data_IF_303252692672
#
_entry.id   IF_303252692672
#
_cell.length_a   1.000
_cell.length_b   1.000
_cell.length_c   1.000
_cell.angle_alpha   90.00
_cell.angle_beta   90.00
_cell.angle_gamma   90.00
#
_symmetry.space_group_name_H-M   'P 1'
#
loop_
_entity.id
_entity.type
_entity.pdbx_description
1 polymer ?
#
# COMPACT_ATOMS: atom_id res chain seq x y z
N UNK A 1 -21.62 14.49 -8.72
CA UNK A 1 -20.91 14.58 -9.50
C UNK A 1 -19.40 14.84 -8.49
N UNK A 2 -18.41 14.18 -8.04
CA UNK A 2 -17.45 14.42 -7.39
C UNK A 2 -16.55 14.00 -8.47
N UNK A 3 -15.61 14.44 -9.15
CA UNK A 3 -14.61 13.83 -10.22
C UNK A 3 -13.42 13.09 -9.24
N UNK A 4 -13.54 11.70 -9.53
CA UNK A 4 -12.41 11.24 -9.07
C UNK A 4 -10.73 11.57 -8.80
N UNK A 5 -10.59 12.27 -8.42
CA UNK A 5 -9.22 12.85 -7.90
C UNK A 5 -8.31 11.58 -7.64
N UNK A 6 -7.76 11.26 -8.54
CA UNK A 6 -6.74 10.11 -8.74
C UNK A 6 -5.31 10.66 -8.25
N UNK A 7 -4.93 10.52 -6.78
CA UNK A 7 -3.71 10.42 -6.38
C UNK A 7 -2.92 10.60 -7.56
N UNK A 8 -2.52 12.18 -7.65
CA UNK A 8 -1.62 11.09 -8.93
C UNK A 8 -0.23 11.29 -8.38
N UNK A 9 0.17 9.83 -8.47
CA UNK A 9 1.49 9.09 -8.69
C UNK A 9 2.04 9.87 -10.08
N UNK A 10 3.38 10.35 -9.91
CA UNK A 10 4.13 10.60 -11.70
C UNK A 10 3.84 9.11 -12.36
N UNK A 11 3.24 9.65 -13.86
CA UNK A 11 2.41 8.60 -14.66
C UNK A 11 3.22 7.58 -14.64
N UNK A 12 4.76 7.64 -14.78
CA UNK A 12 6.16 7.52 -15.24
C UNK A 12 6.23 6.02 -13.67
N UNK A 13 5.97 6.37 -12.60
CA UNK A 13 5.90 5.28 -11.75
C UNK A 13 4.97 4.10 -11.78
N UNK A 14 3.60 4.77 -12.26
CA UNK A 14 2.27 3.54 -12.94
C UNK A 14 2.95 3.05 -14.21
N UNK A 15 4.02 1.78 -13.68
CA UNK A 15 4.33 0.87 -15.04
C UNK A 15 2.32 0.82 -15.46
N UNK A 16 1.83 0.65 -16.08
CA UNK A 16 0.47 0.45 -17.07
C UNK A 16 0.76 -1.37 -17.05
N UNK A 17 1.31 -1.79 -16.05
CA UNK A 17 1.83 -3.50 -17.14
C UNK A 17 0.21 -4.08 -16.27
N UNK A 18 -0.63 -4.35 -17.10
CA UNK A 18 -1.79 -5.18 -16.50
C UNK A 18 -1.14 -6.23 -16.50
N UNK A 19 -0.87 -6.93 -15.18
CA UNK A 19 -0.45 -8.25 -14.50
C UNK A 19 -1.58 -8.76 -13.99
N UNK A 20 -0.94 -10.48 -13.75
CA UNK A 20 -1.82 -11.00 -12.50
C UNK A 20 -1.20 -10.69 -11.12
N UNK A 21 -2.05 -11.42 -10.14
CA UNK A 21 -1.97 -11.36 -9.13
C UNK A 21 -0.85 -12.11 -8.39
N UNK A 22 -0.25 -12.96 -9.01
CA UNK A 22 1.35 -13.33 -9.16
C UNK A 22 2.28 -12.85 -9.31
N UNK A 23 2.31 -11.64 -10.74
CA UNK A 23 2.97 -11.19 -10.74
C UNK A 23 3.27 -9.69 -10.03
N UNK A 24 1.74 -9.08 -9.56
CA UNK A 24 1.88 -7.96 -8.27
C UNK A 24 3.06 -8.46 -6.90
N UNK A 25 2.53 -9.36 -6.39
CA UNK A 25 3.14 -10.16 -5.20
C UNK A 25 4.97 -10.08 -5.48
N UNK A 26 5.28 -10.87 -7.03
CA UNK A 26 6.59 -10.67 -7.35
C UNK A 26 6.88 -9.22 -7.36
N UNK A 27 6.47 -8.73 -7.73
CA UNK A 27 7.11 -7.20 -8.23
C UNK A 27 7.35 -6.26 -6.61
N UNK A 28 6.53 -6.58 -5.81
CA UNK A 28 6.83 -6.49 -4.24
C UNK A 28 8.40 -6.62 -3.64
N UNK A 29 8.83 -7.66 -4.36
CA UNK A 29 10.29 -8.16 -4.31
C UNK A 29 11.59 -6.93 -4.25
N UNK A 30 11.17 -7.01 -6.17
CA UNK A 30 11.37 -6.53 -7.07
C UNK A 30 12.38 -4.51 -6.19
N UNK A 31 10.67 -4.38 -6.16
CA UNK A 31 10.72 -2.79 -5.67
C UNK A 31 11.89 -2.71 -4.03
N UNK A 32 11.42 -4.04 -3.22
CA UNK A 32 12.16 -3.87 -2.11
C UNK A 32 13.90 -4.06 -2.85
N UNK A 33 14.06 -4.59 -3.63
CA UNK A 33 15.83 -4.84 -3.56
C UNK A 33 15.93 -3.25 -4.75
N UNK A 34 15.35 -3.04 -5.18
CA UNK A 34 15.98 -1.67 -5.72
C UNK A 34 15.58 -0.31 -4.79
N UNK A 35 14.91 0.05 -3.93
CA UNK A 35 14.83 0.59 -2.73
C UNK A 35 15.52 0.59 -1.61
N UNK A 36 16.10 -0.72 -1.06
CA UNK A 36 16.70 -0.94 -0.67
C UNK A 36 18.57 -0.53 -1.10
N UNK A 37 18.68 -1.10 -2.53
CA UNK A 37 19.73 -0.57 -3.22
C UNK A 37 20.74 0.53 -3.47
N UNK A 38 19.08 1.56 -3.85
CA UNK A 38 18.99 2.80 -3.73
C UNK A 38 19.22 3.44 -2.68
N UNK A 39 18.95 3.26 -1.49
CA UNK A 39 18.86 3.31 0.19
C UNK A 39 20.79 3.44 0.41
N UNK A 40 21.06 2.28 0.02
CA UNK A 40 22.58 1.72 -0.02
C UNK A 40 23.20 3.00 -0.60
N UNK A 41 23.26 3.06 -2.03
CA UNK A 41 24.00 3.72 -2.80
C UNK A 41 24.12 5.47 -2.35
N UNK A 42 22.96 5.89 -1.94
CA UNK A 42 22.26 7.49 -1.47
C UNK A 42 23.25 7.39 -0.08
N UNK A 43 23.91 6.68 0.86
CA UNK A 43 23.91 6.63 1.96
C UNK A 43 25.86 7.36 1.71
N UNK A 44 26.38 7.12 1.10
CA UNK A 44 28.06 7.36 0.94
C UNK A 44 27.57 8.89 0.09
N UNK A 45 27.30 8.93 -0.62
CA UNK A 45 26.80 9.82 -1.83
C UNK A 45 26.71 11.25 -0.49
N UNK A 46 25.67 10.84 0.07
CA UNK A 46 24.87 11.89 1.53
C UNK A 46 26.05 12.56 1.89
N UNK A 47 27.07 11.44 2.14
CA UNK A 47 28.09 11.57 3.29
C UNK A 47 29.72 12.37 2.30
N UNK A 48 29.56 11.91 1.57
CA UNK A 48 30.44 13.12 0.37
C UNK A 48 30.19 14.64 0.50
N UNK A 49 28.80 14.66 -0.28
CA UNK A 49 28.41 15.87 -0.22
C UNK A 49 28.01 17.13 0.99
N UNK A 50 27.99 16.11 2.26
CA UNK A 50 28.45 16.59 3.49
C UNK A 50 29.87 17.79 3.87
N UNK A 51 31.33 16.20 2.89
CA UNK A 51 32.38 16.98 3.17
C UNK A 51 32.26 18.04 2.35
N UNK A 52 31.87 17.90 1.18
CA UNK A 52 32.22 18.89 0.08
C UNK A 52 31.36 20.23 0.05
N UNK A 53 30.32 20.08 0.23
CA UNK A 53 29.50 21.32 0.47
C UNK A 53 27.98 21.52 1.14
N UNK A 54 28.18 21.86 2.09
CA UNK A 54 27.01 21.86 2.93
C UNK A 54 25.17 22.16 2.19
N UNK A 55 25.62 23.04 0.77
CA UNK A 55 24.50 23.41 0.19
C UNK A 55 23.88 21.83 -1.31
N UNK A 56 24.92 21.80 -1.27
CA UNK A 56 24.60 20.20 -2.27
C UNK A 56 24.56 19.11 -1.35
N UNK A 57 24.58 18.92 -0.01
CA UNK A 57 23.82 18.20 1.04
C UNK A 57 22.44 18.11 0.87
N UNK A 58 21.97 19.77 1.31
CA UNK A 58 20.58 20.20 1.55
C UNK A 58 19.92 19.63 0.31
N UNK A 59 20.36 19.57 -1.00
CA UNK A 59 19.64 19.38 -2.26
C UNK A 59 19.27 17.85 -1.85
N UNK A 60 20.81 16.98 -1.79
CA UNK A 60 20.65 15.46 -1.88
C UNK A 60 19.76 14.45 -0.66
N UNK A 61 19.28 15.55 0.54
CA UNK A 61 18.88 14.99 1.27
C UNK A 61 17.66 14.12 1.17
N UNK A 62 16.86 15.61 1.00
CA UNK A 62 15.41 14.59 0.48
C UNK A 62 16.00 13.44 -0.63
N UNK A 63 16.30 13.28 -1.36
CA UNK A 63 16.56 12.09 -2.05
C UNK A 63 16.35 10.81 -1.34
N UNK A 64 17.59 11.02 -1.00
CA UNK A 64 18.22 9.89 0.09
C UNK A 64 17.61 9.41 1.21
N UNK A 65 16.91 10.76 1.86
CA UNK A 65 15.62 10.31 2.82
C UNK A 65 14.23 9.75 2.08
N UNK A 66 13.83 9.87 1.13
CA UNK A 66 13.23 9.60 0.20
C UNK A 66 13.37 7.94 -0.10
N UNK A 67 14.48 7.34 -0.54
CA UNK A 67 14.66 5.87 -0.62
C UNK A 67 14.78 5.61 0.55
N UNK A 68 15.03 5.75 1.52
CA UNK A 68 15.44 5.40 2.75
C UNK A 68 13.98 4.99 3.33
N UNK A 69 13.63 5.92 3.44
CA UNK A 69 12.00 5.39 3.95
C UNK A 69 11.20 5.02 2.87
N UNK A 70 11.44 4.60 2.10
CA UNK A 70 10.51 3.47 0.68
C UNK A 70 11.14 2.34 1.45
N UNK A 71 12.37 2.36 1.39
CA UNK A 71 12.85 0.62 1.98
C UNK A 71 12.35 0.49 3.22
N UNK A 72 12.33 0.86 4.17
CA UNK A 72 11.99 0.71 5.71
C UNK A 72 10.73 0.77 5.41
N UNK A 73 9.54 1.66 4.42
CA UNK A 73 8.28 0.83 4.87
C UNK A 73 7.78 -0.57 4.32
N UNK A 74 8.96 -1.34 3.12
CA UNK A 74 8.95 -2.17 2.41
C UNK A 74 8.99 -2.95 3.61
N UNK A 75 10.29 -2.96 4.09
CA UNK A 75 10.59 -3.91 5.05
C UNK A 75 9.42 -4.28 5.97
N UNK A 76 9.19 -3.27 6.77
CA UNK A 76 7.48 -3.21 7.74
C UNK A 76 6.70 -3.87 7.17
N UNK A 77 6.51 -3.51 5.93
CA UNK A 77 5.33 -4.26 4.92
C UNK A 77 5.66 -5.72 5.12
N UNK A 78 6.92 -5.97 4.92
CA UNK A 78 7.27 -7.53 4.82
C UNK A 78 7.16 -8.51 5.98
N UNK A 79 7.32 -7.66 7.19
CA UNK A 79 7.34 -7.96 8.84
C UNK A 79 6.19 -8.43 9.12
N UNK A 80 4.85 -7.04 8.62
CA UNK A 80 3.28 -7.74 8.77
C UNK A 80 2.73 -8.71 7.93
N UNK A 81 3.34 -8.93 6.50
CA UNK A 81 2.70 -10.07 6.07
C UNK A 81 3.35 -10.81 6.52
N UNK A 82 4.03 -11.46 6.97
CA UNK A 82 4.98 -12.80 7.77
C UNK A 82 3.91 -12.86 9.34
N UNK A 83 3.73 -11.62 10.10
CA UNK A 83 2.79 -11.86 11.03
C UNK A 83 0.86 -11.79 10.78
N UNK A 84 0.72 -11.73 9.25
CA UNK A 84 -0.77 -11.29 8.88
C UNK A 84 -1.72 -11.96 9.43
N UNK A 85 -1.76 -13.31 9.89
CA UNK A 85 -2.63 -13.76 10.58
C UNK A 85 -3.43 -12.72 12.06
N UNK A 86 -2.30 -12.29 12.63
CA UNK A 86 -2.61 -11.38 13.96
C UNK A 86 -2.65 -10.00 13.57
N UNK A 87 -3.02 -9.93 12.27
CA UNK A 87 -3.71 -8.91 11.74
C UNK A 87 -5.27 -8.68 11.76
N UNK A 88 -5.53 -9.79 11.35
CA UNK A 88 -7.13 -10.29 11.60
C UNK A 88 -7.96 -10.25 12.55
N UNK A 89 -8.83 -9.81 12.90
CA UNK A 89 -9.33 -9.80 14.24
C UNK A 89 -11.25 -9.92 13.99
N UNK A 90 -11.71 -10.46 14.98
CA UNK A 90 -13.14 -10.87 14.77
C UNK A 90 -14.23 -9.43 15.81
N UNK A 91 -14.69 -8.96 14.82
CA UNK A 91 -15.76 -8.14 15.59
C UNK A 91 -17.35 -8.31 15.60
N UNK A 92 -17.77 -7.93 15.72
CA UNK A 92 -19.83 -7.96 16.30
C UNK A 92 -20.32 -8.08 14.90
N UNK A 93 -19.67 -7.23 13.42
CA UNK A 93 -20.29 -6.77 12.06
C UNK A 93 -19.03 -8.24 11.50
N UNK A 94 -18.51 -8.89 11.70
CA UNK A 94 -17.74 -10.07 10.78
C UNK A 94 -16.07 -9.70 11.01
N UNK A 95 -15.32 -10.00 10.30
CA UNK A 95 -13.64 -9.85 10.24
C UNK A 95 -13.22 -8.90 9.66
N UNK A 96 -12.49 -8.05 10.39
CA UNK A 96 -11.78 -7.20 9.81
C UNK A 96 -10.01 -7.51 9.53
N UNK A 97 -9.43 -6.64 8.93
CA UNK A 97 -7.99 -6.29 8.65
C UNK A 97 -7.70 -4.80 8.90
N UNK A 98 -7.22 -4.32 9.31
CA UNK A 98 -6.76 -2.85 9.20
C UNK A 98 -5.08 -2.88 9.31
N UNK A 99 -4.87 -1.72 8.30
CA UNK A 99 -3.16 -1.24 7.89
C UNK A 99 -2.82 -0.91 9.21
N UNK A 100 -1.46 -1.41 9.74
CA UNK A 100 -0.86 -0.78 10.70
C UNK A 100 -0.66 0.91 10.61
N UNK A 101 -0.51 1.21 12.11
CA UNK A 101 -0.60 2.88 11.62
C UNK A 101 0.94 3.38 10.90
N UNK A 102 1.88 2.89 11.40
CA UNK A 102 3.43 2.58 11.70
C UNK A 102 3.09 2.57 10.01
N UNK A 103 2.72 1.44 8.94
CA UNK A 103 2.68 1.88 7.34
C UNK A 103 2.51 2.91 6.96
N UNK A 104 1.23 3.46 7.41
CA UNK A 104 0.40 4.12 6.89
C UNK A 104 1.57 6.18 7.29
N UNK A 105 1.98 5.91 7.91
CA UNK A 105 2.92 7.35 8.96
C UNK A 105 4.26 6.53 7.56
N UNK A 106 4.33 6.03 7.61
CA UNK A 106 5.70 5.39 6.41
C UNK A 106 5.49 5.57 5.19
N UNK A 107 4.45 5.04 4.56
CA UNK A 107 3.83 5.98 3.32
C UNK A 107 3.42 7.41 3.41
N UNK A 108 3.08 7.87 4.03
CA UNK A 108 3.40 9.52 4.25
C UNK A 108 4.35 10.71 4.01
N UNK A 109 5.71 9.70 4.69
CA UNK A 109 6.48 10.55 4.99
C UNK A 109 7.74 10.62 3.79
N UNK A 110 7.61 10.36 2.60
CA UNK A 110 8.10 10.83 1.53
C UNK A 110 7.68 11.46 0.86
N UNK A 111 6.37 11.84 1.29
CA UNK A 111 5.62 13.48 0.62
C UNK A 111 5.43 14.70 1.60
N UNK A 112 6.22 14.43 2.98
CA UNK A 112 6.51 15.31 4.18
C UNK A 112 7.92 15.85 3.34
N UNK A 113 8.81 14.91 3.41
CA UNK A 113 10.45 15.14 2.79
C UNK A 113 10.18 16.03 1.41
N UNK A 114 9.10 15.18 0.30
CA UNK A 114 9.45 15.97 -0.75
C UNK A 114 8.75 16.92 -0.99
N UNK A 115 8.07 17.69 -0.15
CA UNK A 115 7.18 19.20 0.51
C UNK A 115 8.67 19.90 0.96
N UNK A 116 8.89 18.88 1.87
CA UNK A 116 10.50 20.14 2.58
C UNK A 116 11.27 20.34 1.53
N UNK A 117 11.71 19.65 0.52
CA UNK A 117 12.60 19.74 -0.37
C UNK A 117 11.97 21.04 -1.78
N UNK A 118 10.76 20.77 -1.52
CA UNK A 118 9.97 21.78 -2.51
C UNK A 118 9.83 22.62 -1.90
N UNK A 119 9.53 23.27 -1.13
CA UNK A 119 9.99 24.79 -0.01
C UNK A 119 11.34 25.08 0.12
N UNK A 120 12.63 24.28 0.57
CA UNK A 120 13.60 24.82 0.05
C UNK A 120 14.31 24.96 -1.11
N UNK A 121 13.67 24.35 -2.09
CA UNK A 121 14.05 24.94 -4.14
C UNK A 121 13.58 26.25 -4.20
N UNK A 122 12.23 26.34 -3.95
CA UNK A 122 11.62 27.23 -3.90
C UNK A 122 11.85 28.69 -3.24
N UNK A 123 12.54 28.58 -1.95
CA UNK A 123 13.12 29.36 -1.52
C UNK A 123 14.42 30.07 -1.88
N UNK A 124 15.37 29.15 -2.59
CA UNK A 124 16.63 29.04 -2.96
C UNK A 124 16.03 29.57 -4.16
N UNK A 125 15.14 29.72 -5.11
CA UNK A 125 14.85 29.97 -6.72
C UNK A 125 14.42 31.75 -6.39
N UNK A 126 13.37 31.86 -5.16
CA UNK A 126 13.05 33.23 -5.38
C UNK A 126 14.25 33.68 -4.52
N UNK A 127 15.00 33.74 -3.55
CA UNK A 127 16.45 34.21 -3.35
C UNK A 127 16.92 34.99 -4.44
N UNK A 128 17.54 33.86 -5.70
CA UNK A 128 18.29 34.16 -6.88
C UNK A 128 17.41 34.78 -7.48
N UNK A 129 18.43 35.60 -8.17
CA UNK A 129 18.09 37.17 -8.99
C UNK A 129 17.91 36.31 -10.16
N UNK A 130 17.75 35.11 -10.30
CA UNK A 130 17.46 34.50 -11.95
C UNK A 130 15.91 34.17 -12.04
N UNK A 131 15.39 34.83 -13.02
CA UNK A 131 14.14 34.83 -13.14
C UNK A 131 13.47 33.54 -13.56
N UNK A 132 13.87 32.36 -14.05
CA UNK A 132 13.52 31.01 -14.84
C UNK A 132 13.27 30.47 -13.50
N UNK A 133 14.08 30.34 -12.39
CA UNK A 133 13.56 30.11 -11.21
C UNK A 133 12.61 29.95 -10.45
N UNK A 134 12.33 31.17 -10.52
CA UNK A 134 11.56 31.86 -9.76
C UNK A 134 9.87 31.36 -10.37
N UNK A 135 9.90 31.10 -11.78
CA UNK A 135 8.04 30.14 -11.87
C UNK A 135 8.39 29.13 -11.54
N UNK A 136 9.57 28.21 -11.09
CA UNK A 136 9.52 26.66 -11.60
C UNK A 136 9.30 26.41 -9.29
N UNK A 137 9.59 27.74 -8.72
CA UNK A 137 9.29 27.78 -7.57
C UNK A 137 8.23 28.19 -6.56
N UNK A 138 7.61 28.36 -7.45
CA UNK A 138 5.88 28.52 -7.55
C UNK A 138 4.94 27.73 -8.07
N UNK A 139 5.48 26.79 -9.11
CA UNK A 139 5.00 25.37 -9.30
C UNK A 139 5.16 24.19 -8.19
N UNK A 140 6.52 24.19 -7.85
CA UNK A 140 7.08 23.39 -6.94
C UNK A 140 5.94 24.29 -5.64
N UNK A 141 5.97 25.65 -4.88
CA UNK A 141 4.91 25.48 -3.75
C UNK A 141 3.39 25.39 -3.72
N UNK A 142 3.18 25.27 -5.56
CA UNK A 142 1.70 24.85 -5.93
C UNK A 142 1.41 23.51 -5.92
N UNK A 143 2.26 22.30 -6.26
CA UNK A 143 2.20 21.35 -6.58
C UNK A 143 2.59 20.86 -4.83
N UNK A 144 3.20 21.26 -3.97
CA UNK A 144 2.64 21.20 -2.46
C UNK A 144 1.80 21.63 -1.79
N UNK A 145 1.25 22.64 -2.17
CA UNK A 145 -0.06 22.46 -1.61
C UNK A 145 -1.19 21.49 -1.76
N UNK A 146 -1.86 21.08 -3.06
CA UNK A 146 -1.96 19.91 -3.38
C UNK A 146 -1.96 18.48 -2.27
N UNK A 147 -0.30 17.95 -2.33
CA UNK A 147 0.19 17.00 -1.29
C UNK A 147 -0.35 17.59 -0.16
N UNK A 148 -0.18 18.80 0.49
CA UNK A 148 -0.72 18.60 1.89
C UNK A 148 -1.68 18.54 2.27
N UNK A 149 -2.97 18.99 1.24
CA UNK A 149 -4.66 18.70 1.22
C UNK A 149 -4.81 17.54 1.05
N UNK A 150 -4.05 16.43 0.13
CA UNK A 150 -4.23 15.46 0.28
C UNK A 150 -3.77 14.47 1.62
N UNK A 151 -2.48 14.67 1.88
CA UNK A 151 -2.14 14.35 2.96
C UNK A 151 -3.01 14.96 4.50
N UNK A 152 -3.26 16.08 4.92
CA UNK A 152 -4.25 16.37 5.76
C UNK A 152 -5.97 15.48 5.94
N UNK A 153 -6.23 15.29 4.30
CA UNK A 153 -7.50 14.06 4.23
C UNK A 153 -7.54 12.48 4.86
N UNK A 154 -6.30 12.21 4.36
CA UNK A 154 -6.13 10.85 4.58
C UNK A 154 -5.37 10.34 6.26
N UNK A 155 -5.38 11.39 6.97
CA UNK A 155 -4.95 11.29 8.23
C UNK A 155 -5.93 10.72 9.29
N UNK A 156 -7.38 10.72 9.29
CA UNK A 156 -8.18 10.13 10.20
C UNK A 156 -8.68 8.63 9.93
N UNK A 157 -8.60 8.53 8.32
CA UNK A 157 -9.07 6.96 7.91
C UNK A 157 -7.78 5.81 8.13
N UNK A 158 -8.22 5.03 8.28
CA UNK A 158 -7.62 3.84 7.68
C UNK A 158 -8.11 2.58 7.03
N UNK A 159 -7.38 2.77 5.95
CA UNK A 159 -7.30 1.08 5.36
C UNK A 159 -7.54 -0.27 5.63
N UNK A 160 -8.75 -0.29 5.04
CA UNK A 160 -9.63 -1.52 6.05
C UNK A 160 -10.25 -2.75 5.43
N UNK A 161 -10.30 -3.58 5.53
CA UNK A 161 -10.94 -4.78 5.08
C UNK A 161 -11.93 -5.45 5.38
N UNK A 162 -12.90 -5.59 5.27
CA UNK A 162 -14.26 -5.93 6.33
C UNK A 162 -14.77 -7.08 5.71
N UNK A 163 -14.66 -8.12 6.23
CA UNK A 163 -15.68 -9.40 5.47
C UNK A 163 -16.59 -10.14 6.40
N UNK A 164 -17.93 -9.45 6.18
CA UNK A 164 -19.13 -10.10 6.78
C UNK A 164 -20.10 -11.29 5.81
N UNK A 165 -21.20 -11.78 6.13
CA UNK A 165 -21.57 -12.95 5.76
C UNK A 165 -22.36 -12.24 4.31
N UNK A 166 -22.76 -10.92 4.60
CA UNK A 166 -23.70 -10.45 3.10
C UNK A 166 -22.34 -9.95 2.24
N UNK A 167 -21.49 -9.17 2.63
CA UNK A 167 -20.65 -8.78 1.00
C UNK A 167 -18.92 -8.65 1.98
N UNK A 168 -18.27 -7.91 1.26
CA UNK A 168 -16.91 -7.22 1.47
C UNK A 168 -16.76 -6.01 1.63
N UNK A 169 -16.41 -5.14 2.58
CA UNK A 169 -16.58 -3.78 2.65
C UNK A 169 -14.72 -2.94 2.46
N UNK A 170 -14.37 -2.46 1.74
CA UNK A 170 -12.98 -1.78 1.56
C UNK A 170 -13.38 -0.71 1.36
N UNK A 171 -12.13 0.12 2.93
CA UNK A 171 -11.93 1.54 3.24
C UNK A 171 -10.61 2.06 2.48
N UNK A 172 -10.74 3.01 2.27
CA UNK A 172 -9.54 3.48 1.27
C UNK A 172 -9.11 4.05 2.20
N UNK A 173 -7.71 4.68 2.64
CA UNK A 173 -6.93 5.77 3.19
C UNK A 173 -7.85 6.84 3.47
N UNK A 174 -8.33 7.44 2.18
CA UNK A 174 -9.49 8.40 2.09
C UNK A 174 -10.20 8.49 3.05
N UNK A 175 -10.46 7.61 3.72
CA UNK A 175 -12.36 7.33 4.47
C UNK A 175 -13.20 6.95 3.60
N UNK A 176 -13.03 6.53 1.92
CA UNK A 176 -13.74 6.22 0.93
C UNK A 176 -14.81 4.63 1.55
N UNK A 177 -15.62 4.40 1.54
CA UNK A 177 -15.64 2.91 1.87
C UNK A 177 -17.11 2.53 0.60
N UNK A 178 -15.81 1.23 0.20
CA UNK A 178 -17.10 0.93 -0.78
C UNK A 178 -17.58 -0.90 -0.31
N UNK A 179 -18.98 -0.85 -0.03
CA UNK A 179 -19.58 -2.16 -0.26
C UNK A 179 -19.85 -3.27 -1.20
N UNK A 180 -19.63 -4.34 -1.39
CA UNK A 180 -19.60 -5.09 -2.21
C UNK A 180 -20.17 -6.76 -1.61
N UNK A 181 -21.66 -6.48 -2.12
CA UNK A 181 -22.39 -8.02 -1.60
C UNK A 181 -22.03 -9.14 -2.39
N UNK A 182 -21.61 -10.73 -1.56
CA UNK A 182 -21.59 -11.45 -2.34
C UNK A 182 -22.57 -12.26 -3.48
N UNK A 183 -23.22 -11.81 -3.43
CA UNK A 183 -23.98 -11.59 -4.74
C UNK A 183 -23.95 -11.39 -5.85
N UNK A 184 -23.14 -9.88 -6.10
CA UNK A 184 -22.76 -9.60 -7.28
C UNK A 184 -21.16 -10.23 -7.98
N UNK A 185 -21.15 -11.49 -6.98
CA UNK A 185 -19.89 -12.33 -7.25
C UNK A 185 -18.60 -11.63 -7.52
N UNK A 186 -18.12 -10.49 -6.51
CA UNK A 186 -16.45 -10.17 -7.10
C UNK A 186 -15.67 -11.20 -7.44
N UNK A 187 -14.91 -10.79 -7.94
CA UNK A 187 -13.49 -11.19 -8.24
C UNK A 187 -12.53 -10.73 -8.89
N UNK A 188 -11.20 -10.67 -8.50
CA UNK A 188 -10.28 -10.25 -8.77
C UNK A 188 -9.74 -10.62 -10.13
N UNK A 189 -10.01 -9.76 -11.19
CA UNK A 189 -9.49 -9.49 -12.09
C UNK A 189 -7.97 -9.70 -13.10
N UNK A 190 -7.41 -8.09 -12.61
CA UNK A 190 -5.91 -8.19 -12.39
C UNK A 190 -5.46 -7.14 -11.42
N UNK A 191 -4.58 -6.65 -12.06
CA UNK A 191 -3.51 -5.68 -11.29
C UNK A 191 -3.19 -4.87 -11.74
N UNK A 192 -3.38 -3.22 -11.37
CA UNK A 192 -3.14 -2.24 -12.45
C UNK A 192 -2.35 -1.43 -11.50
N UNK A 193 -0.97 -1.17 -11.76
CA UNK A 193 -0.06 0.08 -11.20
C UNK A 193 -0.27 0.28 -9.67
N UNK A 194 -0.33 -1.19 -8.73
CA UNK A 194 -0.53 -1.43 -7.78
C UNK A 194 -1.68 -1.65 -6.52
N UNK A 195 -3.03 -1.07 -7.65
CA UNK A 195 -4.13 -1.26 -7.43
C UNK A 195 -5.05 -2.39 -8.16
N UNK A 196 -5.85 -3.25 -7.32
CA UNK A 196 -6.23 -4.70 -7.59
C UNK A 196 -7.68 -3.94 -8.26
N UNK A 197 -8.13 -4.40 -9.51
CA UNK A 197 -9.24 -4.44 -9.88
C UNK A 197 -10.41 -5.47 -10.08
N UNK A 198 -11.60 -4.94 -9.61
CA UNK A 198 -12.60 -5.93 -8.87
C UNK A 198 -13.79 -5.73 -9.91
N UNK A 199 -13.88 -6.52 -10.13
CA UNK A 199 -14.83 -7.19 -11.18
C UNK A 199 -16.29 -7.85 -10.37
N UNK A 200 -17.53 -6.92 -10.69
CA UNK A 200 -18.13 -7.05 -10.26
C UNK A 200 -19.93 -7.56 -10.95
N UNK A 201 -20.89 -8.63 -10.60
CA UNK A 201 -21.96 -8.95 -11.94
C UNK A 201 -22.53 -8.10 -11.91
N UNK A 202 -22.98 -7.37 -12.68
CA UNK A 202 -24.04 -6.08 -13.02
C UNK A 202 -23.14 -4.92 -13.13
N UNK A 203 -22.28 -4.47 -12.91
CA UNK A 203 -21.19 -3.57 -13.00
C UNK A 203 -20.46 -3.26 -14.01
N UNK A 204 -20.42 -2.52 -15.14
CA UNK A 204 -19.38 -2.00 -16.44
C UNK A 204 -18.41 -1.77 -16.10
N UNK A 205 -18.18 -1.19 -14.46
CA UNK A 205 -16.73 -0.50 -14.10
C UNK A 205 -16.32 -1.37 -13.37
N UNK A 206 -14.83 -1.47 -13.60
CA UNK A 206 -14.18 -2.13 -12.79
C UNK A 206 -13.70 -1.21 -11.59
N UNK A 207 -14.03 -1.60 -10.51
CA UNK A 207 -13.79 -1.14 -9.31
C UNK A 207 -12.32 -1.20 -8.96
N UNK A 208 -11.50 -0.24 -8.27
CA UNK A 208 -10.33 -0.47 -8.00
C UNK A 208 -10.05 -0.09 -6.68
N UNK A 209 -8.77 -0.83 -5.82
CA UNK A 209 -8.61 -0.85 -4.44
C UNK A 209 -6.99 -1.34 -4.71
N UNK A 210 -6.43 -0.18 -3.57
CA UNK A 210 -4.97 -0.06 -3.30
C UNK A 210 -4.83 -1.38 -2.41
N UNK A 211 -3.46 -2.02 -3.12
CA UNK A 211 -3.10 -2.96 -2.64
C UNK A 211 -1.73 -2.87 -1.55
N UNK A 212 -0.90 -1.72 -1.83
CA UNK A 212 0.51 -1.20 -1.79
C UNK A 212 0.68 -1.30 -0.46
N UNK A 213 -0.16 -1.05 0.09
CA UNK A 213 -0.22 -1.26 2.31
C UNK A 213 -0.46 -2.40 2.91
N UNK A 214 -1.58 -3.18 2.34
CA UNK A 214 -2.26 -3.89 3.00
C UNK A 214 -1.32 -5.26 2.98
N UNK A 215 -1.34 -5.86 4.49
CA UNK A 215 -0.39 -6.84 4.38
C UNK A 215 -1.46 -8.03 4.63
N UNK A 216 -1.50 -8.29 3.34
CA UNK A 216 -1.80 -9.31 2.76
C UNK A 216 -1.49 -9.37 1.33
N UNK A 217 -1.36 -10.64 0.55
CA UNK A 217 -0.75 -10.95 -0.47
C UNK A 217 -2.02 -10.40 -1.55
N UNK A 218 -2.15 -10.14 -3.05
CA UNK A 218 -2.87 -10.07 -3.48
C UNK A 218 -3.61 -11.82 -4.50
N UNK A 219 -3.11 -12.81 -3.99
CA UNK A 219 -3.52 -14.04 -4.77
C UNK A 219 -4.14 -14.53 -3.05
N UNK A 220 -3.54 -13.82 -2.18
CA UNK A 220 -4.51 -14.28 -0.74
C UNK A 220 -5.83 -13.58 -1.07
N UNK A 221 -5.58 -12.56 -1.35
CA UNK A 221 -7.27 -11.70 -1.16
C UNK A 221 -7.92 -12.54 -2.21
N UNK A 222 -7.39 -12.13 -3.68
CA UNK A 222 -7.95 -13.01 -4.28
C UNK A 222 -8.77 -14.24 -4.21
N UNK A 223 -8.19 -15.05 -3.75
CA UNK A 223 -8.30 -16.33 -3.07
C UNK A 223 -9.89 -16.09 -1.98
N UNK A 224 -9.57 -15.21 -1.36
CA UNK A 224 -10.75 -14.79 -0.60
C UNK A 224 -12.16 -14.05 -1.17
N UNK A 225 -12.25 -13.29 -2.23
CA UNK A 225 -13.22 -12.78 -2.94
C UNK A 225 -13.67 -14.31 -3.61
N UNK A 226 -13.03 -15.37 -3.97
CA UNK A 226 -13.32 -15.86 -5.08
C UNK A 226 -14.38 -17.28 -4.20
N UNK A 227 -13.71 -17.47 -2.43
CA UNK A 227 -14.24 -18.24 -2.46
C UNK A 227 -15.62 -17.75 -1.20
N UNK A 228 -15.91 -16.30 -1.00
CA UNK A 228 -16.68 -16.00 -0.66
C UNK A 228 -18.48 -16.21 -1.33
N UNK A 229 -17.44 -15.58 -2.64
CA UNK A 229 -18.41 -15.02 -3.55
C UNK A 229 -19.05 -16.68 -3.88
N UNK A 230 -18.33 -17.97 -4.15
CA UNK A 230 -19.07 -18.76 -4.63
C UNK A 230 -19.71 -19.96 -3.22
N UNK A 231 -19.46 -19.87 -2.63
CA UNK A 231 -19.50 -20.59 -1.05
C UNK A 231 -20.41 -20.00 -0.46
N UNK A 232 -21.74 -20.30 0.05
CA UNK A 232 -23.15 -19.90 0.87
C UNK A 232 -22.82 -20.37 2.51
N UNK A 233 -22.74 -21.26 1.97
CA UNK A 233 -21.92 -22.66 3.42
C UNK A 233 -20.84 -21.76 4.47
N UNK A 234 -19.66 -21.41 3.92
CA UNK A 234 -18.64 -20.44 4.75
C UNK A 234 -19.06 -18.93 4.92
N UNK A 235 -20.04 -18.67 3.92
CA UNK A 235 -20.69 -17.10 4.54
C UNK A 235 -21.75 -16.97 5.57
N UNK A 236 -22.25 -18.36 5.86
CA UNK A 236 -23.05 -18.15 7.27
C UNK A 236 -21.97 -18.39 8.37
N UNK A 237 -21.06 -19.25 8.09
CA UNK A 237 -19.62 -19.08 9.52
C UNK A 237 -19.36 -17.88 9.62
N UNK A 238 -18.85 -16.69 8.81
CA UNK A 238 -18.98 -15.49 9.15
C UNK A 238 -19.85 -14.70 10.51
N UNK A 239 -21.06 -15.28 10.43
CA UNK A 239 -22.16 -14.62 11.40
C UNK A 239 -22.20 -15.03 12.67
N UNK A 240 -20.94 -16.22 12.60
CA UNK A 240 -20.48 -16.98 14.08
C UNK A 240 -19.45 -17.17 14.80
N UNK A 241 -19.30 -17.45 16.09
CA UNK A 241 -17.74 -17.48 16.56
C UNK A 241 -16.72 -18.00 16.04
N UNK A 242 -17.01 -18.70 14.36
CA UNK A 242 -15.83 -19.38 13.84
C UNK A 242 -15.39 -18.94 12.80
N UNK A 243 -16.05 -17.13 12.72
CA UNK A 243 -15.93 -16.17 11.59
C UNK A 243 -14.28 -15.83 10.86
N UNK A 244 -13.73 -16.01 12.25
CA UNK A 244 -11.85 -15.06 12.17
C UNK A 244 -11.44 -16.34 11.86
N UNK A 245 -11.42 -18.05 12.29
CA UNK A 245 -11.13 -18.71 11.79
C UNK A 245 -11.25 -19.33 10.35
N UNK A 246 -12.05 -19.08 9.90
CA UNK A 246 -12.63 -19.08 8.53
C UNK A 246 -12.45 -18.61 7.62
N UNK A 247 -12.49 -17.05 7.89
CA UNK A 247 -11.22 -16.18 7.19
C UNK A 247 -9.96 -16.76 6.91
N UNK A 248 -9.28 -17.38 8.22
CA UNK A 248 -7.65 -17.37 8.35
C UNK A 248 -7.26 -18.81 7.38
N UNK A 249 -8.61 -19.64 7.66
CA UNK A 249 -8.12 -21.01 6.67
C UNK A 249 -8.47 -20.48 5.22
N UNK A 250 -9.10 -19.67 4.92
CA UNK A 250 -9.22 -19.61 3.63
C UNK A 250 -8.14 -18.40 2.90
N UNK A 251 -7.43 -17.49 3.75
CA UNK A 251 -6.50 -17.18 3.59
C UNK A 251 -4.86 -17.98 3.86
N UNK A 252 -5.37 -19.18 4.14
CA UNK A 252 -4.13 -19.30 4.64
C UNK A 252 -2.89 -20.07 3.13
N UNK A 253 -1.34 -19.79 3.22
CA UNK A 253 -1.00 -19.89 2.17
C UNK A 253 -0.99 -21.04 1.59
N UNK A 254 -0.87 -21.99 0.18
CA UNK A 254 -0.52 -22.30 -0.42
C UNK A 254 1.18 -22.69 -0.29
N UNK A 255 1.22 -24.48 -0.17
CA UNK A 255 2.77 -24.87 -0.59
C UNK A 255 3.96 -23.52 -1.57
N UNK A 256 2.90 -23.93 -2.84
CA UNK A 256 3.54 -23.09 -3.53
C UNK A 256 3.70 -21.13 -3.02
N UNK A 257 3.00 -20.74 -2.50
CA UNK A 257 3.17 -19.02 -1.53
C UNK A 257 3.87 -19.55 -0.75
N UNK A 258 4.41 -20.62 -0.59
CA UNK A 258 5.16 -20.73 0.94
C UNK A 258 6.66 -20.79 0.62
N UNK A 259 6.49 -21.19 -0.89
CA UNK A 259 8.05 -21.69 -1.69
C UNK A 259 8.48 -20.28 -2.08
N UNK A 260 7.25 -19.45 -2.40
CA UNK A 260 8.00 -17.98 -2.82
C UNK A 260 8.11 -16.92 -1.54
N UNK A 261 8.34 -17.51 -0.65
CA UNK A 261 8.18 -17.28 0.99
C UNK A 261 8.62 -15.69 1.43
N UNK A 262 9.13 -14.77 0.47
CA UNK A 262 9.13 -13.26 1.03
C UNK A 262 8.01 -12.31 1.14
N UNK A 263 7.26 -12.46 0.92
CA UNK A 263 6.06 -11.89 1.07
C UNK A 263 4.52 -12.56 1.31
N UNK A 264 4.27 -13.76 2.30
CA UNK A 264 3.72 -14.06 2.13
C UNK A 264 3.60 -14.15 3.94
N UNK A 265 2.42 -15.08 4.32
CA UNK A 265 2.45 -15.29 6.21
C UNK A 265 3.50 -16.57 6.54
N UNK A 266 4.24 -16.21 7.83
CA UNK A 266 4.93 -17.54 8.33
C UNK A 266 4.37 -18.76 8.34
N UNK A 267 5.00 -19.99 7.98
CA UNK A 267 4.91 -21.01 8.60
C UNK A 267 4.36 -21.31 9.91
N UNK A 268 3.39 -21.60 10.27
CA UNK A 268 2.72 -21.87 11.74
C UNK A 268 3.92 -22.64 12.18
N UNK A 269 4.60 -22.50 13.32
CA UNK A 269 6.02 -23.35 14.00
C UNK A 269 4.84 -24.50 13.68
N UNK A 270 5.11 -25.13 13.22
CA UNK A 270 4.94 -26.70 14.01
C UNK A 270 5.54 -27.13 15.60
N UNK A 271 4.57 -26.95 16.45
CA UNK A 271 4.83 -27.56 17.82
C UNK A 271 5.14 -28.73 17.69
N UNK A 272 6.46 -28.98 18.07
CA UNK A 272 6.96 -30.34 18.25
C UNK A 272 6.83 -30.81 19.87
N UNK A 273 5.38 -30.82 19.43
CA UNK A 273 5.08 -30.82 20.94
C UNK A 273 5.54 -33.14 21.22
N UNK A 274 6.18 -32.57 22.18
CA UNK A 274 6.91 -33.48 22.77
C UNK A 274 6.23 -34.59 22.82
N UNK A 275 6.37 -36.20 22.28
CA UNK A 275 6.43 -37.46 22.52
C UNK A 275 6.50 -37.84 24.15
#
# INVERSE_FOLDING_TARGET
MLEEYELIWPSWLRSRRIGTCAEADRGRRKNTMIFSGGAALSSPLLLLAVLEDPVIFLAYLPLGGMFTIYAVSLIRLRHYMRAGRSLWSATESGVVMEVPRELMILDLAPWVLYLSFAFSGAFEMICSDYLPGSFLGVAFVLSSVGAVRCFWRSLPARERILVTGEGVRLTRITGQSSFIPWSQKPSASHVNGGDLLINTKGRVDEMRFPMSLLPVSCRQFQRLLDTFSRSVSKRHRLDGPYALRTVLDVLEPTEEEYSDSSWTWARPEVSQGGA
#
